data_IF_625182652153
#
_entry.id   IF_625182652153
#
_cell.length_a   1.000
_cell.length_b   1.000
_cell.length_c   1.000
_cell.angle_alpha   90.00
_cell.angle_beta   90.00
_cell.angle_gamma   90.00
#
_symmetry.space_group_name_H-M   'P 1'
#
loop_
_entity.id
_entity.type
_entity.pdbx_description
1 polymer ?
#
# COMPACT_ATOMS: atom_id res chain seq x y z
N UNK A 1 13.15 -12.85 6.94
CA UNK A 1 12.40 -13.66 5.42
C UNK A 1 13.73 -12.81 4.30
N UNK A 2 13.51 -14.00 3.55
CA UNK A 2 14.42 -13.66 1.97
C UNK A 2 13.96 -13.43 0.86
N UNK A 3 13.45 -11.75 0.51
CA UNK A 3 12.82 -11.53 -0.44
C UNK A 3 13.26 -10.96 -1.76
N UNK A 4 12.80 -10.93 -2.97
CA UNK A 4 13.31 -10.22 -4.12
C UNK A 4 13.34 -8.74 -3.18
N UNK A 5 14.41 -7.89 -4.30
CA UNK A 5 14.75 -7.05 -4.56
C UNK A 5 13.58 -6.25 -5.04
N UNK A 6 12.73 -5.43 -5.12
CA UNK A 6 11.55 -4.49 -5.84
C UNK A 6 12.18 -3.04 -6.13
N UNK A 7 12.11 -2.67 -7.77
CA UNK A 7 12.50 -0.78 -7.99
C UNK A 7 11.25 -0.60 -8.36
N UNK A 8 11.22 0.60 -7.58
CA UNK A 8 9.84 1.30 -7.89
C UNK A 8 9.54 2.53 -7.07
N UNK A 9 8.54 3.14 -7.11
CA UNK A 9 8.09 4.46 -6.15
C UNK A 9 7.01 3.40 -5.37
N UNK A 10 7.56 3.87 -3.71
CA UNK A 10 6.67 3.69 -2.67
C UNK A 10 5.30 3.80 -2.88
N UNK A 11 4.30 3.57 -2.88
CA UNK A 11 2.95 4.05 -2.75
C UNK A 11 2.18 3.71 -1.67
N UNK A 12 1.88 4.09 -0.13
CA UNK A 12 0.58 3.63 0.64
C UNK A 12 -0.47 3.46 0.05
N UNK A 13 -1.68 2.44 0.13
CA UNK A 13 -2.87 2.19 -0.10
C UNK A 13 -3.16 1.63 0.62
N UNK A 14 -4.66 2.70 1.42
CA UNK A 14 -5.25 2.15 2.69
C UNK A 14 -6.44 1.86 2.08
N UNK A 15 -7.53 1.25 2.84
CA UNK A 15 -8.91 1.01 2.89
C UNK A 15 -9.86 0.91 4.13
N UNK A 16 -10.81 1.00 3.92
CA UNK A 16 -11.61 0.69 4.88
C UNK A 16 -12.28 -0.58 4.33
N UNK A 17 -12.25 -1.34 5.48
CA UNK A 17 -13.50 -2.64 5.06
C UNK A 17 -13.97 -2.91 6.25
N UNK A 18 -15.24 -3.80 6.24
CA UNK A 18 -16.38 -4.09 7.20
C UNK A 18 -16.74 -5.46 6.94
N UNK A 19 -15.35 -6.07 6.25
CA UNK A 19 -15.39 -7.75 6.46
C UNK A 19 -15.62 -7.81 5.07
N UNK A 20 -16.24 -7.72 3.89
CA UNK A 20 -16.68 -8.12 2.84
C UNK A 20 -16.62 -6.95 1.93
N UNK A 21 -16.28 -5.67 1.63
CA UNK A 21 -15.86 -4.28 1.10
C UNK A 21 -14.72 -4.04 1.35
N UNK A 22 -13.51 -3.85 0.87
CA UNK A 22 -12.48 -2.77 0.67
C UNK A 22 -12.42 -1.53 -0.10
N UNK A 23 -12.98 -0.50 0.73
CA UNK A 23 -12.92 0.98 0.22
C UNK A 23 -12.24 1.91 0.28
N UNK A 24 -11.09 2.01 -0.62
CA UNK A 24 -9.58 2.72 -0.67
C UNK A 24 -10.07 3.62 -0.74
N UNK A 25 -9.07 4.53 0.43
CA UNK A 25 -9.08 5.95 0.00
C UNK A 25 -7.66 6.80 -0.70
N UNK A 26 -7.65 7.72 -0.56
CA UNK A 26 -6.90 8.72 -1.47
C UNK A 26 -5.00 7.83 -0.83
N UNK A 27 -4.54 7.35 -2.44
CA UNK A 27 -3.19 7.34 -1.76
C UNK A 27 -2.22 8.07 -1.24
N UNK A 28 -1.30 7.38 -0.87
CA UNK A 28 -0.16 8.85 -0.12
C UNK A 28 0.70 7.93 -0.29
N UNK A 29 2.47 8.90 -0.06
CA UNK A 29 3.65 8.71 0.20
C UNK A 29 4.07 9.10 1.13
N UNK A 30 5.16 8.15 2.17
CA UNK A 30 5.52 8.83 3.38
C UNK A 30 6.89 8.74 2.92
N UNK A 31 7.60 9.63 4.10
CA UNK A 31 9.63 9.93 4.07
C UNK A 31 9.65 9.15 5.33
N UNK A 32 10.15 7.95 4.67
CA UNK A 32 10.62 7.34 6.75
C UNK A 32 11.94 7.69 6.69
N UNK A 33 12.79 8.11 5.90
CA UNK A 33 14.50 7.99 6.40
C UNK A 33 14.49 9.76 7.04
N UNK A 34 15.27 9.90 8.14
CA UNK A 34 15.25 10.94 9.19
C UNK A 34 15.96 12.16 8.87
N UNK A 35 16.61 11.66 7.55
CA UNK A 35 17.42 13.02 7.16
C UNK A 35 17.20 13.71 5.65
N UNK A 36 17.14 14.77 4.67
CA UNK A 36 16.62 14.83 3.74
C UNK A 36 17.14 14.14 2.70
N UNK A 37 16.91 13.92 1.52
CA UNK A 37 16.88 13.18 0.45
C UNK A 37 17.06 11.62 0.75
N UNK A 38 16.01 11.15 1.44
CA UNK A 38 16.01 9.78 2.15
C UNK A 38 17.37 8.89 2.57
N UNK A 39 17.74 9.64 3.16
CA UNK A 39 19.42 9.73 4.19
C UNK A 39 19.16 9.15 5.50
N UNK A 40 20.46 8.09 5.54
CA UNK A 40 20.43 7.89 7.51
C UNK A 40 18.95 6.66 7.61
N UNK A 41 18.92 6.13 8.84
CA UNK A 41 18.15 5.42 9.62
C UNK A 41 16.51 5.40 9.03
N UNK A 42 15.50 4.34 8.70
CA UNK A 42 14.33 4.41 8.57
C UNK A 42 14.33 4.93 10.15
N UNK A 43 12.25 5.52 10.06
CA UNK A 43 11.95 5.56 11.16
C UNK A 43 10.12 5.43 10.68
N UNK A 44 9.51 6.09 11.90
CA UNK A 44 7.63 5.20 11.83
C UNK A 44 7.42 6.64 10.89
N UNK A 45 8.08 7.60 10.12
CA UNK A 45 7.65 8.73 9.25
C UNK A 45 7.90 10.06 9.43
N UNK A 46 8.47 10.55 8.62
CA UNK A 46 9.28 12.28 8.88
C UNK A 46 8.15 13.19 8.21
N UNK A 47 7.14 12.59 7.14
CA UNK A 47 6.45 13.42 6.48
C UNK A 47 5.49 12.91 5.35
N UNK A 48 4.15 13.13 4.90
CA UNK A 48 3.65 11.88 4.32
C UNK A 48 2.62 13.29 3.68
N UNK A 49 2.02 13.04 2.35
CA UNK A 49 1.27 13.74 1.21
C UNK A 49 0.86 12.64 0.69
N UNK A 50 -0.85 13.16 0.43
CA UNK A 50 -2.10 12.62 -0.42
C UNK A 50 -2.40 14.18 -1.20
N UNK A 51 -2.91 13.97 -3.02
CA UNK A 51 -2.79 11.99 -3.46
C UNK A 51 -1.34 11.99 -3.38
N UNK A 52 -0.58 10.86 -3.82
CA UNK A 52 0.17 10.45 -4.08
C UNK A 52 -0.08 10.61 -5.76
N UNK A 53 1.03 11.28 -6.60
CA UNK A 53 0.68 11.37 -8.23
C UNK A 53 1.77 10.49 -8.80
N UNK A 54 2.26 9.42 -8.06
CA UNK A 54 2.26 8.08 -8.29
C UNK A 54 1.46 6.92 -8.76
N UNK A 55 0.40 6.99 -7.63
CA UNK A 55 -0.79 6.04 -8.15
C UNK A 55 -1.43 6.56 -9.61
N UNK A 56 -0.91 6.15 -10.64
CA UNK A 56 -2.26 6.27 -11.87
C UNK A 56 -3.36 5.38 -11.78
N UNK A 57 -4.55 6.04 -12.60
CA UNK A 57 -5.49 5.29 -12.48
C UNK A 57 -5.07 4.02 -12.61
N UNK A 58 -4.98 3.26 -13.88
CA UNK A 58 -4.55 1.96 -14.00
C UNK A 58 -4.00 1.22 -12.77
N UNK A 59 -3.15 1.91 -12.45
CA UNK A 59 -2.04 1.10 -11.04
C UNK A 59 -2.95 1.01 -10.06
N UNK A 60 -3.80 1.92 -9.87
CA UNK A 60 -4.77 2.12 -8.75
C UNK A 60 -5.87 1.01 -8.86
N UNK A 61 -6.30 0.63 -10.37
CA UNK A 61 -7.35 -0.46 -10.38
C UNK A 61 -6.58 -1.77 -10.07
N UNK A 62 -5.28 -1.97 -10.56
CA UNK A 62 -4.97 -3.14 -9.51
C UNK A 62 -4.64 -3.01 -7.90
N UNK A 63 -4.25 -2.02 -7.80
CA UNK A 63 -4.11 -1.96 -6.17
C UNK A 63 -5.60 -2.07 -5.25
N UNK A 64 -6.62 -1.84 -6.06
CA UNK A 64 -7.76 -1.87 -5.50
C UNK A 64 -8.44 -3.44 -5.75
N UNK A 65 -7.71 -3.87 -6.79
CA UNK A 65 -8.29 -5.17 -6.87
C UNK A 65 -7.28 -6.13 -5.64
N UNK A 66 -5.84 -5.66 -5.43
CA UNK A 66 -5.50 -6.39 -4.17
C UNK A 66 -5.81 -6.15 -2.98
N UNK A 67 -6.31 -5.13 -2.40
CA UNK A 67 -7.21 -4.86 -1.19
C UNK A 67 -8.70 -5.87 -1.01
N UNK A 68 -9.43 -6.09 -2.34
CA UNK A 68 -10.26 -6.42 -2.16
C UNK A 68 -10.23 -8.22 -1.74
N UNK A 69 -9.70 -8.69 -2.81
CA UNK A 69 -9.13 -10.20 -2.81
C UNK A 69 -8.12 -10.64 -1.47
N UNK A 70 -7.60 -9.54 -0.97
CA UNK A 70 -7.08 -9.62 0.44
C UNK A 70 -8.31 -10.04 1.89
N UNK A 71 -9.24 -8.78 1.97
CA UNK A 71 -10.62 -9.26 2.31
C UNK A 71 -11.06 -10.63 2.57
N UNK A 72 -11.26 -10.62 0.87
CA UNK A 72 -12.14 -11.60 0.85
C UNK A 72 -11.70 -13.16 1.43
N UNK A 73 -10.01 -13.78 0.82
CA UNK A 73 -9.18 -14.51 0.78
C UNK A 73 -9.33 -14.65 2.57
N UNK A 74 -9.32 -13.33 3.72
CA UNK A 74 -9.37 -13.56 4.98
C UNK A 74 -10.40 -13.73 5.47
N UNK A 75 -12.05 -13.72 5.12
CA UNK A 75 -12.91 -13.74 4.86
C UNK A 75 -13.28 -15.81 5.16
N UNK A 76 -12.62 -16.14 3.88
CA UNK A 76 -12.66 -17.37 3.56
C UNK A 76 -12.12 -18.38 4.01
N UNK A 77 -10.67 -17.85 4.68
CA UNK A 77 -10.77 -18.49 5.54
C UNK A 77 -11.06 -18.30 7.78
N UNK A 78 -12.07 -17.85 7.67
CA UNK A 78 -12.67 -17.61 8.52
C UNK A 78 -12.23 -16.21 9.49
N UNK A 79 -11.62 -15.59 9.05
CA UNK A 79 -10.86 -14.35 9.70
C UNK A 79 -11.26 -13.37 9.14
N UNK A 80 -12.32 -12.89 9.04
CA UNK A 80 -13.23 -11.72 8.46
C UNK A 80 -12.00 -10.12 9.24
N UNK A 81 -11.69 -9.92 8.21
CA UNK A 81 -10.86 -8.62 8.46
C UNK A 81 -12.06 -7.10 8.45
N UNK A 82 -12.08 -6.93 9.74
CA UNK A 82 -12.83 -5.19 9.64
C UNK A 82 -11.72 -4.22 10.32
N UNK A 83 -11.45 -2.69 10.01
CA UNK A 83 -10.99 -1.85 10.13
C UNK A 83 -10.55 -1.02 8.92
N UNK A 84 -9.47 -0.92 9.34
CA UNK A 84 -8.37 -0.46 8.05
C UNK A 84 -6.99 -1.20 7.97
N UNK A 85 -7.21 -1.68 6.76
CA UNK A 85 -6.12 -2.18 5.63
C UNK A 85 -5.13 -1.22 5.00
N UNK A 86 -4.27 -1.42 5.47
CA UNK A 86 -2.93 -0.94 4.65
C UNK A 86 -2.32 -1.57 4.14
N UNK A 87 -2.14 -1.19 2.94
CA UNK A 87 -0.91 -1.95 1.90
C UNK A 87 0.62 -0.79 1.49
N UNK A 88 1.48 -1.38 1.81
CA UNK A 88 2.64 -0.94 1.16
C UNK A 88 2.88 -1.28 0.10
N UNK A 89 2.93 -0.87 -1.17
CA UNK A 89 3.17 -0.71 -2.35
C UNK A 89 4.24 -0.45 -3.05
N UNK A 90 5.33 -1.15 -3.94
CA UNK A 90 6.19 -0.78 -4.83
C UNK A 90 5.71 -0.83 -6.61
N UNK A 91 5.39 0.40 -6.71
CA UNK A 91 5.43 0.35 -7.97
C UNK A 91 6.00 -0.14 -8.95
N UNK A 92 6.15 -1.12 -9.34
CA UNK A 92 7.44 -1.46 -10.23
C UNK A 92 7.07 -1.42 -11.82
N UNK A 93 8.28 -1.59 -12.38
CA UNK A 93 7.48 -1.77 -14.43
C UNK A 93 6.23 -2.77 -14.58
N UNK A 94 6.39 -4.00 -14.06
CA UNK A 94 5.53 -5.00 -14.41
C UNK A 94 3.78 -4.48 -13.24
N UNK A 95 3.94 -3.62 -12.35
CA UNK A 95 2.73 -3.37 -11.78
C UNK A 95 3.02 -3.02 -10.13
N UNK A 96 2.42 -3.07 -9.48
CA UNK A 96 2.33 -2.81 -8.09
C UNK A 96 2.45 -4.49 -7.10
N UNK A 97 3.34 -4.47 -6.65
CA UNK A 97 3.89 -5.53 -5.98
C UNK A 97 3.49 -5.62 -4.03
N UNK A 98 3.67 -5.94 -3.40
CA UNK A 98 3.52 -5.88 -2.39
C UNK A 98 4.67 -6.20 -1.42
N UNK A 99 4.74 -4.89 -0.36
CA UNK A 99 5.94 -4.45 0.52
C UNK A 99 5.85 -5.78 1.60
#
# INVERSE_FOLDING_TARGET
>A
VIEQLLVGEECSCMAFSDGKVASMMLPAQDHKRVDDNDQGPNTGGMGAYAPAPCLTPDLKVKVQDVLQRTVEAMAKEGRTYKGVLYGGFMLTKDGPLLL
#
